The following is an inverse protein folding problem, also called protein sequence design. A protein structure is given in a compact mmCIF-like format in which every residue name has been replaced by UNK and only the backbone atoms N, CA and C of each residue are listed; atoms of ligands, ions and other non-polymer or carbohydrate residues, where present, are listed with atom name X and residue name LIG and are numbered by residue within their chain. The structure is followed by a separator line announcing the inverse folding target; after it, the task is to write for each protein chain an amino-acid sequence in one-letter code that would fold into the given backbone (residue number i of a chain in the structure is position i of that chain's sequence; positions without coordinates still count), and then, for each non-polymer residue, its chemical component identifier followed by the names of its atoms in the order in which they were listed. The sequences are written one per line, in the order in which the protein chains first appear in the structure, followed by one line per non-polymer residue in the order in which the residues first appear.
data_IF_066521005161
#
_entry.id   IF_066521005161
#
_cell.length_a   1.000
_cell.length_b   1.000
_cell.length_c   1.000
_cell.angle_alpha   90.00
_cell.angle_beta   90.00
_cell.angle_gamma   90.00
#
_symmetry.space_group_name_H-M   'P 1'
#
loop_
_entity.id
_entity.type
_entity.pdbx_description
1 polymer ?
#
# COMPACT_ATOMS: atom_id res chain seq x y z
N UNK A 1 103.13 2.38 48.00
CA UNK A 1 102.10 1.84 48.28
C UNK A 1 100.81 2.61 48.75
N UNK A 2 100.88 3.84 48.99
CA UNK A 2 99.78 4.36 49.70
C UNK A 2 98.31 4.75 48.22
N UNK A 3 99.67 5.36 47.33
CA UNK A 3 98.41 5.73 46.10
C UNK A 3 97.88 4.90 45.61
N UNK A 4 97.64 3.83 45.29
CA UNK A 4 97.08 2.84 44.70
C UNK A 4 95.68 2.55 45.27
N UNK A 5 95.59 2.65 46.84
CA UNK A 5 94.52 2.26 48.26
C UNK A 5 93.46 3.52 47.73
N UNK A 6 93.69 4.58 47.53
CA UNK A 6 93.20 5.97 47.73
C UNK A 6 92.43 5.88 46.39
N UNK A 7 93.09 5.43 45.42
CA UNK A 7 92.52 5.21 44.18
C UNK A 7 91.59 3.94 43.78
N UNK A 8 91.61 3.38 44.64
CA UNK A 8 90.34 2.31 44.43
C UNK A 8 89.21 2.80 45.21
N UNK A 9 90.02 3.58 46.68
CA UNK A 9 88.47 3.81 47.46
C UNK A 9 87.69 5.04 46.61
N UNK A 10 88.30 5.89 46.02
CA UNK A 10 87.81 7.17 45.59
C UNK A 10 86.31 6.02 44.08
N UNK A 11 87.19 5.16 43.80
CA UNK A 11 86.82 4.17 42.45
C UNK A 11 85.41 3.61 43.50
N UNK A 12 85.31 3.18 44.33
CA UNK A 12 84.12 2.85 44.76
C UNK A 12 83.45 3.62 45.67
N UNK A 13 83.66 4.92 46.16
CA UNK A 13 82.72 5.58 45.90
C UNK A 13 82.00 6.13 44.88
N UNK A 14 82.75 6.76 43.63
CA UNK A 14 81.93 6.30 42.36
C UNK A 14 80.74 6.01 42.34
N UNK A 15 81.18 4.59 42.59
CA UNK A 15 80.70 3.76 42.13
C UNK A 15 79.13 3.41 42.97
N UNK A 16 79.42 3.61 44.35
CA UNK A 16 78.66 3.51 45.16
C UNK A 16 77.70 4.98 44.87
N UNK A 17 77.91 6.03 44.66
CA UNK A 17 77.26 7.01 44.48
C UNK A 17 76.05 6.58 43.33
N UNK A 18 76.55 6.68 42.12
CA UNK A 18 76.17 5.59 41.15
C UNK A 18 75.52 4.72 41.02
N UNK A 19 75.52 3.77 41.87
CA UNK A 19 74.48 2.83 42.37
C UNK A 19 73.71 3.50 43.36
N UNK A 20 73.57 4.54 43.98
CA UNK A 20 72.33 4.80 44.48
C UNK A 20 71.86 6.29 43.69
N UNK A 21 72.36 6.35 42.98
CA UNK A 21 71.78 7.58 41.65
C UNK A 21 70.64 6.59 40.77
N UNK A 22 71.38 5.40 40.70
CA UNK A 22 70.12 4.91 39.24
C UNK A 22 69.74 3.59 40.63
N UNK A 23 69.64 3.77 41.51
CA UNK A 23 68.33 3.37 42.59
C UNK A 23 67.53 3.93 42.32
N UNK A 24 67.39 5.49 42.83
CA UNK A 24 66.72 6.42 43.19
C UNK A 24 65.89 6.58 41.48
N UNK A 25 66.43 6.74 40.48
CA UNK A 25 65.83 6.46 38.91
C UNK A 25 64.99 5.69 39.05
N UNK A 26 65.49 4.31 39.01
CA UNK A 26 64.79 3.12 38.98
C UNK A 26 63.39 2.89 39.64
N UNK A 27 63.66 3.39 40.98
CA UNK A 27 62.32 3.33 42.07
C UNK A 27 61.62 4.77 41.44
N UNK A 28 61.64 5.96 40.83
CA UNK A 28 61.03 6.79 39.82
C UNK A 28 59.81 6.76 39.05
N UNK A 29 60.67 5.98 38.29
CA UNK A 29 60.41 5.09 37.01
C UNK A 29 59.43 4.28 37.05
N UNK A 30 59.79 3.13 38.44
CA UNK A 30 58.90 2.44 38.93
C UNK A 30 57.45 3.12 39.28
N UNK A 31 57.70 4.02 39.95
CA UNK A 31 56.18 4.96 40.27
C UNK A 31 55.72 5.77 39.20
N UNK A 32 56.55 6.31 38.05
CA UNK A 32 56.35 6.84 36.62
C UNK A 32 54.76 5.14 36.03
N UNK A 33 55.80 4.30 36.32
CA UNK A 33 55.13 3.13 35.38
C UNK A 33 53.79 2.77 36.39
N UNK A 34 53.87 2.51 37.42
CA UNK A 34 52.24 2.50 38.30
C UNK A 34 51.50 3.33 38.02
N UNK A 35 51.56 4.78 37.95
CA UNK A 35 50.98 5.46 37.84
C UNK A 35 50.66 5.90 36.07
N UNK A 36 51.20 5.54 35.54
CA UNK A 36 50.61 4.85 33.87
C UNK A 36 49.51 3.76 33.56
N UNK A 37 49.96 2.76 34.02
CA UNK A 37 49.24 1.87 34.52
C UNK A 37 47.76 1.79 35.17
N UNK A 38 47.66 2.96 36.33
CA UNK A 38 46.34 2.87 36.36
C UNK A 38 45.94 4.09 35.58
N UNK A 39 46.38 5.09 35.29
CA UNK A 39 45.76 5.96 33.77
C UNK A 39 45.41 5.21 32.94
N UNK A 40 46.21 3.72 32.52
CA UNK A 40 46.03 3.14 31.17
C UNK A 40 44.71 2.25 31.20
N UNK A 41 44.41 1.84 33.33
CA UNK A 41 43.27 1.05 32.83
C UNK A 41 42.22 1.68 33.57
N UNK A 42 41.92 3.27 33.84
CA UNK A 42 41.26 3.80 34.12
C UNK A 42 40.65 4.43 32.55
N UNK A 43 41.69 4.95 31.72
CA UNK A 43 40.91 4.77 30.13
C UNK A 43 40.44 3.71 29.57
N UNK A 44 40.56 2.76 30.10
CA UNK A 44 40.56 1.37 28.98
C UNK A 44 38.50 1.35 29.70
N UNK A 45 38.53 1.58 31.02
CA UNK A 45 37.03 0.93 31.50
C UNK A 45 36.25 2.08 31.25
N UNK A 46 36.82 3.20 31.34
CA UNK A 46 36.05 4.36 30.27
C UNK A 46 35.47 4.01 29.59
N UNK A 47 36.56 3.83 28.29
CA UNK A 47 36.12 3.47 26.91
C UNK A 47 35.12 2.14 26.67
N UNK A 48 35.39 1.27 27.81
CA UNK A 48 34.59 0.02 27.19
C UNK A 48 33.05 0.59 27.78
N UNK A 49 32.78 1.14 29.07
CA UNK A 49 31.26 1.68 29.37
C UNK A 49 30.95 2.65 28.05
N UNK A 50 31.81 3.46 27.56
CA UNK A 50 31.04 4.08 26.65
C UNK A 50 31.13 3.58 25.25
N UNK A 51 31.55 2.20 24.65
CA UNK A 51 30.84 1.23 24.02
C UNK A 51 29.95 0.79 24.03
N UNK A 52 29.91 0.07 25.20
CA UNK A 52 27.98 -0.61 25.55
C UNK A 52 27.41 0.52 25.59
N UNK A 53 27.24 1.91 26.61
CA UNK A 53 26.51 2.66 26.53
C UNK A 53 26.15 3.06 24.44
N UNK A 54 26.77 3.32 23.58
CA UNK A 54 27.17 3.46 22.35
C UNK A 54 26.06 2.39 21.72
N UNK A 55 26.37 1.19 22.31
CA UNK A 55 25.77 0.15 21.36
C UNK A 55 23.89 -0.24 21.78
N UNK A 56 24.35 0.04 22.83
CA UNK A 56 22.41 0.43 23.70
C UNK A 56 21.68 1.10 23.13
N UNK A 57 22.38 2.75 23.08
CA UNK A 57 21.64 3.43 21.82
C UNK A 57 21.48 3.42 20.70
N UNK A 58 22.51 2.55 20.01
CA UNK A 58 22.15 2.60 18.92
C UNK A 58 21.50 1.58 18.52
N UNK A 59 20.88 0.36 19.20
CA UNK A 59 19.97 -0.73 18.71
C UNK A 59 18.45 -0.12 19.48
N UNK A 60 18.54 0.83 20.79
CA UNK A 60 17.46 1.83 20.96
C UNK A 60 17.05 2.62 19.48
N UNK A 61 17.96 3.26 18.96
CA UNK A 61 17.66 3.93 17.50
C UNK A 61 16.88 3.31 16.52
N UNK A 62 17.53 2.44 16.24
CA UNK A 62 16.91 1.47 15.42
C UNK A 62 16.04 0.59 15.67
N UNK A 63 15.60 0.30 16.91
CA UNK A 63 13.83 -0.28 17.31
C UNK A 63 12.80 1.74 17.01
N UNK A 64 13.51 2.58 17.78
CA UNK A 64 13.06 3.61 17.30
C UNK A 64 12.27 3.88 15.98
N UNK A 65 13.28 3.65 14.86
CA UNK A 65 13.24 3.99 13.30
C UNK A 65 12.09 2.93 13.27
N UNK A 66 12.27 2.15 13.67
CA UNK A 66 11.79 0.62 12.92
C UNK A 66 10.18 1.25 13.64
N UNK A 67 9.66 0.90 14.75
CA UNK A 67 8.14 1.53 15.51
C UNK A 67 7.58 3.15 15.09
N UNK A 68 8.50 3.99 14.56
CA UNK A 68 8.30 5.38 13.87
C UNK A 68 7.87 4.95 12.23
N UNK A 69 8.24 4.12 12.04
CA UNK A 69 7.77 3.53 10.59
C UNK A 69 6.36 2.71 10.29
N UNK A 70 6.38 2.04 11.11
CA UNK A 70 5.41 1.22 11.42
C UNK A 70 4.10 1.94 12.13
N UNK A 71 4.52 3.00 12.75
CA UNK A 71 3.25 3.81 13.36
C UNK A 71 2.71 4.96 12.18
N UNK A 72 3.88 5.41 11.34
CA UNK A 72 3.20 5.97 10.23
C UNK A 72 2.42 5.07 8.86
N UNK A 73 2.82 4.21 8.97
CA UNK A 73 2.34 2.54 8.38
C UNK A 73 0.46 3.07 8.72
N UNK A 74 0.48 2.43 9.91
CA UNK A 74 -0.71 2.52 10.47
C UNK A 74 -1.72 3.83 10.62
N UNK A 75 -1.13 4.90 11.11
CA UNK A 75 -1.88 6.03 10.34
C UNK A 75 -2.22 6.42 8.67
N UNK A 76 -1.39 5.96 7.60
CA UNK A 76 -1.93 6.06 6.76
C UNK A 76 -3.15 5.16 6.77
N UNK A 77 -2.96 3.88 7.10
CA UNK A 77 -4.14 2.80 6.85
C UNK A 77 -4.97 3.21 7.51
N UNK A 78 -5.28 4.18 8.92
CA UNK A 78 -6.46 4.54 9.70
C UNK A 78 -6.93 5.68 9.20
N UNK A 79 -6.12 7.08 8.36
CA UNK A 79 -6.92 7.48 7.59
C UNK A 79 -7.50 7.03 6.03
N UNK A 80 -6.86 6.32 5.99
CA UNK A 80 -7.69 5.57 4.36
C UNK A 80 -9.09 4.44 5.07
N UNK A 81 -9.10 4.13 5.57
CA UNK A 81 -10.14 3.41 6.87
C UNK A 81 -11.35 4.55 6.85
N UNK A 82 -10.94 5.38 7.52
CA UNK A 82 -12.02 6.85 7.60
C UNK A 82 -12.19 7.41 6.65
N UNK A 83 -11.54 7.39 5.55
CA UNK A 83 -12.28 7.84 4.22
C UNK A 83 -13.28 7.23 3.86
N UNK A 84 -13.27 5.33 3.82
CA UNK A 84 -13.82 4.47 3.16
C UNK A 84 -15.15 4.48 4.26
N UNK A 85 -15.04 4.75 5.59
CA UNK A 85 -16.17 4.92 6.35
C UNK A 85 -17.08 6.07 6.10
N UNK A 86 -16.60 7.09 6.25
CA UNK A 86 -17.22 8.41 5.81
C UNK A 86 -18.14 8.17 4.48
N UNK A 87 -17.89 7.99 3.26
CA UNK A 87 -17.82 7.41 2.28
C UNK A 87 -19.14 5.89 2.40
N UNK A 88 -19.12 5.63 3.34
CA UNK A 88 -19.90 4.32 2.88
C UNK A 88 -21.13 4.84 4.28
N UNK A 89 -20.79 5.89 4.75
CA UNK A 89 -21.97 5.95 5.79
C UNK A 89 -22.92 6.99 4.96
N UNK A 90 -22.23 8.37 3.88
CA UNK A 90 -22.86 8.95 2.67
C UNK A 90 -23.53 8.17 2.24
N UNK A 91 -23.20 6.86 1.36
CA UNK A 91 -24.06 6.07 0.95
C UNK A 91 -25.26 5.38 1.82
N UNK A 92 -25.12 5.18 2.68
CA UNK A 92 -26.05 4.73 3.52
C UNK A 92 -27.30 5.73 3.98
N UNK A 93 -27.01 6.82 3.96
CA UNK A 93 -27.97 8.01 4.57
C UNK A 93 -28.41 8.52 3.29
N UNK A 94 -27.85 8.64 1.83
CA UNK A 94 -28.56 8.51 0.53
C UNK A 94 -29.77 7.61 0.63
N UNK A 95 -28.82 5.82 0.70
CA UNK A 95 -30.27 5.22 0.44
C UNK A 95 -31.24 4.52 1.07
N UNK A 96 -31.03 5.60 2.35
CA UNK A 96 -32.16 5.83 3.63
C UNK A 96 -33.46 6.68 2.99
N UNK A 97 -33.23 7.65 1.99
CA UNK A 97 -34.14 8.25 1.38
C UNK A 97 -34.58 7.49 0.27
N UNK A 98 -36.34 7.09 0.21
CA UNK A 98 -37.01 6.31 -0.29
C UNK A 98 -36.96 6.30 -1.97
N UNK A 99 -36.31 8.21 -2.28
CA UNK A 99 -36.88 8.16 -3.93
C UNK A 99 -35.47 7.97 -4.70
N UNK A 100 -33.97 7.81 -4.08
CA UNK A 100 -33.00 7.67 -4.55
C UNK A 100 -32.57 6.76 -4.52
N UNK A 101 -31.82 6.32 -5.64
CA UNK A 101 -30.72 4.98 -5.90
C UNK A 101 -29.08 5.85 -6.16
N UNK A 102 -27.97 5.41 -5.75
CA UNK A 102 -26.43 5.20 -5.70
C UNK A 102 -26.15 4.10 -6.46
N UNK A 103 -25.24 5.05 -7.24
CA UNK A 103 -24.45 4.18 -8.36
C UNK A 103 -23.21 4.58 -8.07
N UNK A 104 -22.23 3.52 -8.34
CA UNK A 104 -20.63 4.07 -8.16
C UNK A 104 -20.14 4.72 -9.58
N UNK A 105 -19.42 5.75 -9.16
CA UNK A 105 -19.31 6.54 -10.26
C UNK A 105 -17.78 5.70 -11.19
N UNK A 106 -17.49 6.09 -12.18
CA UNK A 106 -16.18 4.88 -13.06
C UNK A 106 -16.01 6.70 -13.91
N UNK A 107 -15.17 7.17 -13.89
CA UNK A 107 -15.18 8.09 -14.78
C UNK A 107 -14.57 8.24 -16.40
N UNK A 108 -13.76 7.52 -16.38
CA UNK A 108 -13.48 6.67 -17.79
C UNK A 108 -13.88 4.66 -17.84
N UNK A 109 -13.99 4.13 -19.10
CA UNK A 109 -14.72 3.05 -19.19
C UNK A 109 -13.36 2.11 -19.60
N UNK A 110 -12.23 2.57 -18.53
CA UNK A 110 -10.74 1.85 -18.67
C UNK A 110 -10.59 0.74 -18.02
N UNK A 111 -9.95 -0.45 -17.95
CA UNK A 111 -9.50 -1.35 -17.00
C UNK A 111 -8.44 -0.46 -16.02
N UNK A 112 -8.27 0.39 -16.33
CA UNK A 112 -7.34 1.56 -15.54
C UNK A 112 -8.32 1.76 -14.15
N UNK A 113 -9.50 2.35 -14.70
CA UNK A 113 -10.34 3.43 -13.53
C UNK A 113 -10.92 1.96 -13.04
N UNK A 114 -11.16 1.04 -13.97
CA UNK A 114 -12.21 -0.31 -13.35
C UNK A 114 -11.03 -1.09 -12.21
N UNK A 115 -10.40 -1.08 -12.13
CA UNK A 115 -9.18 -1.33 -10.92
C UNK A 115 -9.20 -0.78 -10.53
N UNK A 116 -9.24 0.27 -10.43
CA UNK A 116 -9.16 1.83 -9.21
C UNK A 116 -10.47 1.62 -8.32
N UNK A 117 -11.30 1.56 -9.30
CA UNK A 117 -12.59 0.91 -8.49
C UNK A 117 -13.16 0.17 -7.33
N UNK A 118 -12.21 -1.24 -8.30
CA UNK A 118 -12.05 -2.22 -7.62
C UNK A 118 -11.05 -2.08 -6.01
N UNK A 119 -10.49 -1.45 -6.02
CA UNK A 119 -9.36 -1.04 -5.14
C UNK A 119 -9.92 -0.31 -3.56
N UNK A 120 -10.45 0.38 -4.42
CA UNK A 120 -10.95 1.70 -3.55
C UNK A 120 -12.38 1.20 -2.64
N UNK A 121 -13.38 1.48 -3.54
CA UNK A 121 -14.42 1.26 -3.06
C UNK A 121 -15.38 0.15 -2.66
N UNK A 122 -14.76 -1.24 -3.98
CA UNK A 122 -15.34 -2.37 -4.11
C UNK A 122 -15.98 -2.03 -5.77
N UNK A 123 -16.78 -3.48 -6.18
CA UNK A 123 -17.61 -3.49 -7.10
C UNK A 123 -18.68 -4.99 -6.33
N UNK A 124 -19.79 -5.18 -6.06
CA UNK A 124 -20.23 -6.32 -5.51
C UNK A 124 -21.10 -6.44 -6.48
N UNK A 125 -21.83 -7.88 -6.41
CA UNK A 125 -23.31 -7.99 -6.72
C UNK A 125 -24.32 -7.20 -6.40
N UNK A 126 -25.25 -6.90 -7.14
CA UNK A 126 -26.40 -5.69 -6.90
C UNK A 126 -25.91 -4.03 -7.66
N UNK A 127 -24.81 -3.98 -7.31
CA UNK A 127 -24.02 -2.43 -8.02
C UNK A 127 -24.91 -2.04 -9.07
N UNK A 128 -24.86 -0.89 -9.07
CA UNK A 128 -25.08 -0.10 -10.33
C UNK A 128 -23.93 0.53 -10.63
N UNK A 129 -23.34 0.36 -11.96
CA UNK A 129 -21.81 1.66 -11.88
C UNK A 129 -22.29 2.36 -13.27
N UNK A 130 -22.57 3.84 -12.64
CA UNK A 130 -22.12 5.27 -13.97
C UNK A 130 -21.18 5.28 -14.59
N UNK A 131 -21.16 5.28 -15.73
CA UNK A 131 -20.34 5.59 -16.23
C UNK A 131 -20.15 6.63 -17.26
N UNK A 132 -18.83 7.55 -17.09
CA UNK A 132 -19.53 9.26 -17.39
C UNK A 132 -18.16 9.06 -18.98
N UNK A 133 -17.32 8.77 -19.22
CA UNK A 133 -16.86 8.06 -20.51
C UNK A 133 -16.85 7.10 -20.91
N UNK A 134 -18.27 6.26 -21.81
CA UNK A 134 -18.04 4.80 -22.03
C UNK A 134 -17.40 4.73 -22.97
N UNK A 135 -16.24 5.54 -23.62
CA UNK A 135 -16.19 5.20 -24.85
C UNK A 135 -14.76 4.23 -25.06
N UNK A 136 -13.92 4.49 -23.78
CA UNK A 136 -12.78 3.64 -23.47
C UNK A 136 -12.87 1.78 -23.78
N UNK A 137 -14.22 1.69 -23.57
CA UNK A 137 -14.29 0.03 -23.03
C UNK A 137 -14.37 -0.71 -23.90
N UNK A 138 -14.04 -2.26 -24.14
CA UNK A 138 -14.29 -3.02 -25.70
C UNK A 138 -14.98 -4.18 -24.54
N UNK A 139 -15.11 -5.75 -25.48
CA UNK A 139 -15.50 -6.71 -24.53
C UNK A 139 -14.85 -6.80 -23.52
N UNK A 140 -13.69 -7.12 -23.25
CA UNK A 140 -12.79 -7.56 -22.13
C UNK A 140 -13.12 -6.79 -20.64
N UNK A 141 -13.62 -5.23 -20.98
CA UNK A 141 -14.14 -4.52 -19.45
C UNK A 141 -15.73 -4.92 -19.80
N UNK A 142 -16.43 -4.86 -20.27
CA UNK A 142 -17.84 -4.99 -19.93
C UNK A 142 -18.08 -6.62 -19.68
N UNK A 143 -17.03 -7.49 -20.03
CA UNK A 143 -17.27 -9.01 -19.19
C UNK A 143 -16.80 -8.84 -17.43
N UNK A 144 -15.59 -8.15 -17.15
CA UNK A 144 -15.43 -8.12 -16.24
C UNK A 144 -16.37 -7.47 -15.71
N UNK A 145 -16.82 -6.42 -16.03
CA UNK A 145 -18.31 -5.32 -14.90
C UNK A 145 -19.37 -6.72 -14.84
N UNK A 146 -19.72 -7.28 -16.23
CA UNK A 146 -20.92 -8.04 -16.13
C UNK A 146 -20.98 -9.28 -15.20
N UNK A 147 -20.03 -9.89 -14.78
CA UNK A 147 -19.86 -10.66 -14.12
C UNK A 147 -20.45 -10.64 -12.28
N UNK A 148 -20.29 -8.72 -12.24
CA UNK A 148 -20.18 -8.32 -10.54
C UNK A 148 -21.40 -7.22 -10.55
N UNK A 149 -21.83 -7.03 -11.83
CA UNK A 149 -22.54 -5.98 -11.32
C UNK A 149 -24.47 -6.32 -12.20
N UNK A 150 -25.40 -5.41 -11.44
CA UNK A 150 -26.58 -5.49 -11.50
C UNK A 150 -26.98 -4.82 -13.19
N UNK A 151 -26.19 -3.60 -13.12
CA UNK A 151 -26.73 -2.76 -14.51
C UNK A 151 -25.59 -1.74 -14.80
N UNK A 152 -25.73 -1.04 -15.91
CA UNK A 152 -24.38 -0.28 -16.34
C UNK A 152 -25.48 0.64 -16.97
N UNK A 153 -25.28 2.26 -15.86
CA UNK A 153 -25.78 3.53 -16.21
C UNK A 153 -24.57 4.18 -17.27
N UNK A 154 -25.03 4.93 -17.97
CA UNK A 154 -24.05 5.23 -18.92
C UNK A 154 -24.58 7.43 -19.20
N UNK A 155 -24.00 7.84 -19.55
CA UNK A 155 -23.81 9.14 -20.28
C UNK A 155 -23.14 8.85 -21.77
N UNK A 156 -24.03 8.75 -22.53
CA UNK A 156 -23.40 8.52 -24.11
C UNK A 156 -23.48 7.05 -24.65
N UNK A 157 -22.54 6.66 -25.49
CA UNK A 157 -22.70 5.57 -26.47
C UNK A 157 -21.16 4.49 -26.13
N UNK A 158 -21.78 3.53 -25.54
CA UNK A 158 -20.53 1.89 -25.70
C UNK A 158 -20.51 1.93 -27.05
N UNK A 159 -19.05 1.17 -27.02
CA UNK A 159 -18.78 0.45 -28.58
C UNK A 159 -19.33 -0.51 -29.09
N UNK A 160 -19.57 -0.55 -29.96
CA UNK A 160 -20.85 -1.84 -30.29
C UNK A 160 -19.93 -3.69 -29.66
N UNK A 161 -18.62 -3.80 -29.62
CA UNK A 161 -18.02 -5.07 -28.61
C UNK A 161 -18.81 -5.04 -27.59
N UNK A 162 -18.39 -3.70 -26.49
CA UNK A 162 -18.98 -3.70 -25.16
C UNK A 162 -20.08 -3.90 -25.38
N UNK A 163 -21.02 -3.34 -25.94
CA UNK A 163 -22.67 -3.21 -26.13
C UNK A 163 -22.76 -5.11 -26.41
N UNK A 164 -22.53 -5.48 -27.09
CA UNK A 164 -22.78 -6.54 -27.47
C UNK A 164 -22.82 -7.88 -26.27
N UNK A 165 -21.65 -7.63 -25.31
CA UNK A 165 -21.49 -8.71 -24.34
C UNK A 165 -21.88 -8.32 -23.46
N UNK A 166 -22.50 -7.11 -22.99
CA UNK A 166 -23.27 -6.64 -22.06
C UNK A 166 -24.73 -7.19 -22.29
N UNK A 167 -25.09 -7.38 -23.75
CA UNK A 167 -26.52 -8.44 -24.15
C UNK A 167 -25.92 -9.97 -23.80
N UNK A 168 -24.94 -10.44 -24.00
CA UNK A 168 -24.71 -11.77 -24.30
C UNK A 168 -25.04 -12.03 -22.31
N UNK A 169 -24.03 -11.38 -21.89
CA UNK A 169 -23.90 -10.99 -19.97
C UNK A 169 -25.49 -11.19 -19.36
N UNK A 170 -26.42 -10.44 -20.05
CA UNK A 170 -28.03 -10.11 -19.96
C UNK A 170 -27.94 -9.25 -18.90
N UNK A 171 -26.41 -8.52 -18.43
CA UNK A 171 -26.50 -6.67 -17.95
C UNK A 171 -27.05 -5.88 -18.61
N UNK A 172 -28.16 -5.01 -17.87
CA UNK A 172 -29.10 -4.08 -18.43
C UNK A 172 -27.91 -3.02 -18.70
N UNK A 173 -28.13 -1.88 -19.64
CA UNK A 173 -27.63 -0.55 -19.96
C UNK A 173 -28.73 0.44 -19.81
N UNK A 174 -28.42 1.32 -19.25
CA UNK A 174 -29.50 2.44 -19.30
C UNK A 174 -28.64 3.68 -19.40
N UNK A 175 -29.56 4.86 -19.70
CA UNK A 175 -28.82 6.11 -20.30
C UNK A 175 -30.12 6.69 -19.43
N UNK A 176 -28.74 7.93 -18.47
CA UNK A 176 -29.49 8.77 -17.36
C UNK A 176 -28.84 10.14 -17.87
N UNK A 177 -29.63 10.86 -17.80
CA UNK A 177 -29.44 12.35 -18.27
C UNK A 177 -29.60 13.04 -16.96
N UNK A 178 -30.28 12.71 -16.07
CA UNK A 178 -30.74 13.79 -14.82
C UNK A 178 -30.10 12.91 -13.78
N UNK A 179 -28.39 13.16 -12.99
CA UNK A 179 -27.79 12.83 -12.33
C UNK A 179 -27.33 14.13 -11.32
N UNK A 180 -27.49 13.60 -9.81
CA UNK A 180 -26.18 14.45 -9.17
C UNK A 180 -25.14 14.16 -8.78
N UNK A 181 -23.91 14.74 -9.35
CA UNK A 181 -22.51 13.67 -8.76
C UNK A 181 -22.12 14.38 -8.04
N UNK A 182 -21.29 13.03 -7.05
CA UNK A 182 -20.91 13.28 -5.99
C UNK A 182 -19.57 12.48 -6.35
N UNK A 183 -18.54 12.79 -5.47
CA UNK A 183 -16.55 12.60 -6.14
C UNK A 183 -16.82 11.15 -6.44
N UNK A 184 -17.15 10.32 -5.65
CA UNK A 184 -17.51 8.54 -5.90
C UNK A 184 -18.55 7.73 -6.37
N UNK A 185 -19.37 8.91 -6.38
CA UNK A 185 -21.15 8.05 -6.28
C UNK A 185 -21.67 9.04 -7.24
N UNK A 186 -23.08 8.53 -7.60
CA UNK A 186 -23.59 9.04 -8.43
C UNK A 186 -24.95 9.14 -8.47
N UNK A 187 -25.67 9.88 -7.79
CA UNK A 187 -27.45 9.42 -7.44
C UNK A 187 -28.54 10.17 -8.54
N UNK A 188 -29.63 9.11 -8.54
CA UNK A 188 -30.52 9.46 -9.72
C UNK A 188 -31.84 9.05 -8.91
N UNK A 189 -33.04 9.43 -9.38
CA UNK A 189 -34.11 9.07 -9.19
C UNK A 189 -34.64 7.64 -9.10
N UNK A 190 -34.70 6.56 -8.12
CA UNK A 190 -35.13 4.90 -7.79
C UNK A 190 -36.11 4.87 -8.72
N UNK A 191 -37.27 5.28 -9.28
CA UNK A 191 -38.53 5.25 -9.80
C UNK A 191 -37.92 4.89 -11.06
N UNK A 192 -37.37 5.55 -11.69
CA UNK A 192 -36.57 5.99 -12.92
C UNK A 192 -35.85 5.11 -13.59
N UNK A 193 -34.70 4.81 -12.68
CA UNK A 193 -33.70 3.84 -12.57
C UNK A 193 -34.55 2.36 -12.78
N UNK A 194 -35.10 1.99 -12.38
CA UNK A 194 -35.74 1.04 -11.74
C UNK A 194 -36.81 0.33 -13.02
N UNK A 195 -37.15 1.28 -13.80
CA UNK A 195 -38.26 1.49 -15.07
C UNK A 195 -37.68 1.18 -16.21
N UNK A 196 -36.08 2.21 -16.22
CA UNK A 196 -34.90 2.08 -17.31
C UNK A 196 -34.66 0.65 -17.13
N UNK A 197 -33.96 -0.21 -16.25
CA UNK A 197 -33.93 -1.38 -16.07
C UNK A 197 -34.62 -2.09 -16.75
N UNK A 198 -35.66 -1.92 -16.16
CA UNK A 198 -36.63 -3.33 -16.53
C UNK A 198 -37.38 -3.53 -18.14
N UNK A 199 -37.17 -1.97 -18.60
CA UNK A 199 -37.20 -1.96 -20.09
C UNK A 199 -35.87 -2.49 -20.95
N UNK A 200 -35.02 -2.23 -20.31
CA UNK A 200 -33.52 -2.90 -20.54
C UNK A 200 -33.34 -4.41 -20.53
N UNK A 201 -34.12 -5.02 -19.27
CA UNK A 201 -33.90 -6.04 -19.95
C UNK A 201 -35.12 -7.03 -20.92
N UNK A 202 -35.91 -6.29 -20.33
CA UNK A 202 -37.45 -6.89 -21.32
C UNK A 202 -37.05 -6.35 -23.15
N UNK A 203 -36.55 -5.60 -23.40
CA UNK A 203 -35.54 -5.78 -24.78
C UNK A 203 -34.56 -6.66 -24.99
N UNK A 204 -33.43 -7.26 -24.08
CA UNK A 204 -32.47 -7.95 -23.81
C UNK A 204 -32.93 -9.24 -24.48
N UNK A 205 -34.44 -9.54 -23.43
CA UNK A 205 -35.22 -10.62 -23.42
C UNK A 205 -35.45 -10.87 -25.60
N UNK A 206 -36.49 -9.88 -25.98
CA UNK A 206 -36.72 -9.36 -26.91
C UNK A 206 -35.97 -10.03 -28.41
N UNK A 207 -34.41 -9.08 -28.15
CA UNK A 207 -32.63 -9.43 -29.47
C UNK A 207 -32.88 -10.91 -28.84
N UNK A 208 -32.81 -11.71 -27.94
CA UNK A 208 -32.28 -12.87 -27.97
C UNK A 208 -33.62 -13.98 -28.73
N UNK A 209 -34.54 -13.25 -28.17
CA UNK A 209 -35.53 -14.25 -28.75
C UNK A 209 -35.78 -14.17 -30.35
N UNK A 210 -35.55 -13.10 -30.95
CA UNK A 210 -35.16 -12.94 -32.81
C UNK A 210 -34.15 -13.21 -33.07
N UNK A 211 -32.88 -13.32 -32.36
CA UNK A 211 -31.38 -13.95 -32.77
C UNK A 211 -31.94 -15.89 -32.51
N UNK A 212 -32.19 -15.96 -31.74
CA UNK A 212 -32.68 -17.47 -31.24
C UNK A 212 -33.80 -17.63 -32.84
N UNK A 213 -35.22 -17.21 -33.54
CA UNK A 213 -35.41 -17.47 -34.73
C UNK A 213 -35.35 -17.48 -35.70
N UNK A 214 -34.53 -16.16 -35.85
CA UNK A 214 -33.15 -16.30 -36.98
C UNK A 214 -32.51 -17.52 -37.26
N UNK A 215 -31.71 -17.75 -36.02
CA UNK A 215 -30.67 -18.41 -35.76
C UNK A 215 -32.21 -20.27 -36.73
N UNK A 216 -32.94 -20.04 -36.24
CA UNK A 216 -33.93 -21.81 -36.43
C UNK A 216 -34.19 -21.54 -37.96
N UNK A 217 -34.38 -20.04 -38.23
CA UNK A 217 -35.14 -19.92 -39.62
C UNK A 217 -33.87 -20.70 -40.61
N UNK A 218 -32.06 -19.97 -39.94
CA UNK A 218 -31.43 -20.30 -40.98
C UNK A 218 -30.83 -21.91 -41.27
N UNK A 219 -30.89 -21.97 -39.71
CA UNK A 219 -30.84 -23.85 -39.94
C UNK A 219 -31.47 -24.74 -39.69
N UNK A 220 -32.68 -24.34 -39.86
CA UNK A 220 -33.94 -25.37 -39.64
C UNK A 220 -34.53 -25.81 -41.51
N UNK A 221 -33.82 -25.54 -42.66
CA UNK A 221 -34.15 -26.12 -43.59
C UNK A 221 -32.74 -27.09 -44.32
N UNK A 222 -32.10 -27.43 -43.63
CA UNK A 222 -31.27 -28.67 -43.72
C UNK A 222 -31.69 -29.68 -42.42
N UNK A 223 -33.03 -30.53 -42.84
CA UNK A 223 -33.44 -31.72 -42.26
C UNK A 223 -34.59 -31.99 -43.13
N UNK A 224 -34.43 -32.60 -44.26
CA UNK A 224 -35.56 -33.29 -44.67
C UNK A 224 -34.46 -34.47 -45.57
N UNK A 225 -33.68 -35.53 -44.86
CA UNK A 225 -33.20 -36.51 -44.91
C UNK A 225 -33.91 -37.83 -44.12
N UNK A 226 -34.86 -37.99 -45.02
CA UNK A 226 -35.29 -39.58 -44.63
C UNK A 226 -35.29 -40.33 -43.02
N UNK A 227 -36.55 -40.89 -43.46
CA UNK A 227 -37.42 -41.45 -41.87
C UNK A 227 -36.48 -42.68 -41.36
#
# INVERSE_FOLDING_TARGET
MPNRVRGLERKVKELQDTVERLRREKQEKEREITELKSELARIKSRRFLSALTSEEVREKKEVISSLKRELQDEKEKVEWLREKLESAEEIDEMRNKEEITVMKKLPSFTMKDIKKLEDGIGINEGDIIYIEDPSGGGSTNAEKLSEKVRAIALDGKLSHPAKQKFIETETPTIKIEETEDHDNYVTANKKQIEQKIEKAIQQYKEKKKQELKSLKEKYGHDKDIEL
#
